data_IF_626317766602
#
_entry.id   IF_626317766602
#
_cell.length_a   1.000
_cell.length_b   1.000
_cell.length_c   1.000
_cell.angle_alpha   90.00
_cell.angle_beta   90.00
_cell.angle_gamma   90.00
#
_symmetry.space_group_name_H-M   'P 1'
#
loop_
_entity.id
_entity.type
_entity.pdbx_description
1 polymer ?
#
# COMPACT_ATOMS: atom_id res chain seq x y z
N UNK A 1 -11.08 -51.00 -22.71
CA UNK A 1 -11.06 -50.40 -23.69
C UNK A 1 -9.47 -51.04 -23.73
N UNK A 2 -8.85 -51.19 -24.92
CA UNK A 2 -7.46 -51.70 -24.83
C UNK A 2 -6.67 -50.93 -24.62
N UNK A 3 -5.27 -51.18 -23.75
CA UNK A 3 -4.27 -50.44 -23.15
C UNK A 3 -3.98 -48.91 -23.94
N UNK A 4 -3.51 -49.58 -25.38
CA UNK A 4 -3.17 -48.97 -26.55
C UNK A 4 -4.01 -47.62 -26.80
N UNK A 5 -4.88 -48.15 -27.06
CA UNK A 5 -6.19 -47.12 -27.10
C UNK A 5 -6.50 -46.06 -25.68
N UNK A 6 -6.28 -46.81 -24.87
CA UNK A 6 -6.20 -45.90 -23.33
C UNK A 6 -4.99 -44.63 -24.12
N UNK A 7 -3.81 -45.03 -24.15
CA UNK A 7 -3.14 -44.52 -24.29
C UNK A 7 -2.86 -43.18 -25.61
N UNK A 8 -3.42 -43.81 -26.14
CA UNK A 8 -3.53 -42.84 -27.25
C UNK A 8 -4.56 -41.70 -27.12
N UNK A 9 -5.39 -41.99 -26.69
CA UNK A 9 -6.47 -40.90 -25.70
C UNK A 9 -5.76 -39.88 -24.75
N UNK A 10 -5.34 -40.13 -24.13
CA UNK A 10 -4.38 -40.07 -23.45
C UNK A 10 -3.60 -39.02 -23.72
N UNK A 11 -2.87 -39.10 -24.92
CA UNK A 11 -2.02 -38.50 -25.23
C UNK A 11 -2.47 -37.48 -26.17
N UNK A 12 -3.74 -37.46 -26.71
CA UNK A 12 -4.46 -36.66 -27.73
C UNK A 12 -5.02 -35.92 -27.02
N UNK A 13 -5.84 -36.20 -25.75
CA UNK A 13 -6.22 -35.33 -24.43
C UNK A 13 -5.11 -34.23 -23.73
N UNK A 14 -4.06 -34.54 -23.82
CA UNK A 14 -2.80 -34.07 -23.14
C UNK A 14 -2.40 -33.37 -24.28
N UNK A 15 -2.07 -33.40 -25.36
CA UNK A 15 -1.77 -32.55 -26.44
C UNK A 15 -2.74 -31.18 -26.78
N UNK A 16 -3.84 -32.03 -27.03
CA UNK A 16 -4.81 -31.00 -26.98
C UNK A 16 -5.38 -29.51 -25.80
N UNK A 17 -4.89 -30.31 -24.82
CA UNK A 17 -4.92 -29.25 -23.52
C UNK A 17 -3.48 -28.24 -23.90
N UNK A 18 -2.53 -29.04 -24.00
CA UNK A 18 -1.14 -28.37 -23.98
C UNK A 18 -0.70 -27.12 -25.37
N UNK A 19 -1.52 -27.97 -26.54
CA UNK A 19 -1.02 -26.89 -27.50
C UNK A 19 -2.34 -26.15 -27.29
N UNK A 20 -3.42 -26.32 -27.12
CA UNK A 20 -4.84 -25.51 -27.09
C UNK A 20 -4.32 -24.50 -26.12
N UNK A 21 -3.81 -24.29 -25.18
CA UNK A 21 -3.26 -23.15 -24.67
C UNK A 21 -2.32 -22.26 -24.72
N UNK A 22 -1.20 -23.28 -25.61
CA UNK A 22 -0.54 -22.21 -26.01
C UNK A 22 -1.17 -21.31 -27.16
N UNK A 23 -2.09 -21.96 -28.21
CA UNK A 23 -2.40 -21.46 -29.48
C UNK A 23 -3.39 -19.95 -28.92
N UNK A 24 -4.25 -20.72 -27.81
CA UNK A 24 -4.82 -19.33 -26.86
C UNK A 24 -4.32 -18.37 -26.67
N UNK A 25 -2.82 -18.78 -25.81
CA UNK A 25 -1.94 -17.53 -25.66
C UNK A 25 -1.57 -16.67 -26.96
N UNK A 26 -1.38 -17.63 -27.67
CA UNK A 26 -0.26 -16.95 -28.92
C UNK A 26 -1.36 -15.62 -29.62
N UNK A 27 -2.78 -16.23 -29.70
CA UNK A 27 -4.06 -15.51 -30.28
C UNK A 27 -4.58 -14.53 -29.20
N UNK A 28 -4.18 -14.17 -28.11
CA UNK A 28 -4.78 -13.41 -27.13
C UNK A 28 -4.03 -12.39 -26.53
N UNK A 29 -4.54 -10.98 -26.98
CA UNK A 29 -3.77 -9.98 -26.75
C UNK A 29 -2.62 -9.88 -25.11
N UNK A 30 -1.70 -9.82 -25.34
CA UNK A 30 -1.27 -9.44 -23.77
C UNK A 30 -1.96 -7.98 -23.07
N UNK A 31 -2.06 -8.59 -21.77
CA UNK A 31 -2.43 -7.61 -20.66
C UNK A 31 -1.38 -7.46 -20.31
N UNK A 32 -2.26 -5.48 -19.60
CA UNK A 32 -1.15 -4.65 -19.18
C UNK A 32 -1.20 -4.66 -18.13
N UNK A 33 -1.89 -4.94 -17.20
CA UNK A 33 -2.24 -4.52 -15.79
C UNK A 33 -3.15 -5.99 -15.15
N UNK A 34 -2.96 -6.63 -14.49
CA UNK A 34 -3.76 -7.79 -13.42
C UNK A 34 -4.61 -6.84 -12.66
N UNK A 35 -5.94 -6.98 -13.20
CA UNK A 35 -7.11 -6.01 -12.24
C UNK A 35 -7.14 -6.61 -10.92
N UNK A 36 -7.09 -8.38 -10.55
CA UNK A 36 -7.28 -9.04 -9.25
C UNK A 36 -5.75 -8.39 -8.20
N UNK A 37 -4.99 -8.31 -8.96
CA UNK A 37 -3.41 -8.23 -8.35
C UNK A 37 -3.29 -6.82 -8.04
N UNK A 38 -3.51 -5.55 -8.97
CA UNK A 38 -3.61 -4.45 -9.09
C UNK A 38 -2.16 -3.89 -9.11
N UNK A 39 -1.78 -4.65 -10.20
CA UNK A 39 0.14 -4.73 -10.30
C UNK A 39 -0.42 -4.18 -12.17
N UNK A 40 1.00 -4.18 -12.70
CA UNK A 40 1.45 -4.26 -13.88
C UNK A 40 1.60 -6.15 -14.21
N UNK A 41 1.79 -6.60 -15.43
CA UNK A 41 1.87 -7.63 -16.16
C UNK A 41 3.42 -7.70 -16.77
N UNK A 42 3.92 -8.47 -16.52
CA UNK A 42 5.13 -8.77 -17.21
C UNK A 42 4.87 -8.75 -18.86
N UNK A 43 5.65 -7.95 -19.47
CA UNK A 43 5.57 -7.64 -20.97
C UNK A 43 6.89 -8.19 -21.78
N UNK A 44 6.29 -8.62 -23.16
CA UNK A 44 7.46 -9.05 -23.77
C UNK A 44 8.64 -8.72 -23.72
N UNK A 45 9.70 -9.47 -23.55
CA UNK A 45 10.80 -8.98 -23.10
C UNK A 45 11.55 -8.83 -24.13
N UNK A 46 13.23 -7.69 -24.29
CA UNK A 46 13.48 -7.22 -25.43
C UNK A 46 14.39 -8.15 -25.99
N UNK A 47 14.26 -8.78 -27.14
CA UNK A 47 15.54 -9.62 -28.16
C UNK A 47 16.81 -9.52 -28.04
N UNK A 48 18.01 -9.85 -27.45
CA UNK A 48 18.85 -9.03 -27.83
C UNK A 48 20.06 -9.90 -27.28
N UNK A 49 21.03 -10.35 -28.77
CA UNK A 49 22.18 -11.10 -28.28
C UNK A 49 23.31 -11.54 -26.93
N UNK A 50 22.68 -10.26 -26.14
CA UNK A 50 23.38 -9.44 -24.95
C UNK A 50 22.15 -10.49 -23.87
N UNK A 51 20.69 -10.08 -23.89
CA UNK A 51 20.36 -10.76 -22.98
C UNK A 51 20.10 -12.53 -22.84
N UNK A 52 20.05 -12.88 -24.51
CA UNK A 52 20.44 -14.33 -24.25
C UNK A 52 21.18 -14.85 -23.14
N UNK A 53 22.91 -13.82 -23.73
CA UNK A 53 24.33 -14.65 -23.70
C UNK A 53 24.18 -14.67 -21.88
N UNK A 54 23.55 -13.30 -21.29
CA UNK A 54 23.53 -13.20 -19.95
C UNK A 54 22.30 -14.37 -19.43
N UNK A 55 21.88 -14.88 -20.23
CA UNK A 55 20.89 -15.36 -19.43
C UNK A 55 19.39 -14.74 -18.84
N UNK A 56 19.40 -13.37 -19.36
CA UNK A 56 18.46 -12.13 -18.49
C UNK A 56 16.92 -12.53 -19.54
N UNK A 57 17.22 -12.97 -20.76
CA UNK A 57 15.83 -13.46 -21.62
C UNK A 57 14.88 -14.20 -21.19
N UNK A 58 16.03 -15.86 -20.24
CA UNK A 58 15.39 -16.78 -20.01
C UNK A 58 14.67 -16.18 -18.94
N UNK A 59 14.83 -15.53 -18.17
CA UNK A 59 14.73 -15.12 -16.65
C UNK A 59 13.32 -14.37 -16.96
N UNK A 60 13.23 -13.22 -17.81
CA UNK A 60 12.32 -12.21 -18.04
C UNK A 60 11.20 -12.94 -18.82
N UNK A 61 11.09 -13.97 -19.63
CA UNK A 61 10.27 -14.62 -20.44
C UNK A 61 9.57 -15.59 -19.89
N UNK A 62 9.94 -16.55 -18.97
CA UNK A 62 9.88 -16.98 -17.58
C UNK A 62 8.49 -16.15 -16.94
N UNK A 63 8.68 -14.87 -15.96
CA UNK A 63 8.15 -14.63 -15.71
C UNK A 63 7.06 -13.74 -16.12
N UNK A 64 6.92 -13.45 -17.99
CA UNK A 64 5.87 -12.90 -19.02
C UNK A 64 5.30 -13.69 -19.35
N UNK A 65 5.70 -15.26 -19.47
CA UNK A 65 5.00 -16.41 -19.70
C UNK A 65 4.00 -16.92 -19.09
N UNK A 66 4.61 -16.71 -17.08
CA UNK A 66 3.77 -16.88 -16.23
C UNK A 66 2.51 -15.59 -16.53
N UNK A 67 2.84 -14.62 -16.73
CA UNK A 67 1.83 -13.13 -16.18
C UNK A 67 0.43 -13.38 -17.08
N UNK A 68 1.23 -13.62 -18.35
CA UNK A 68 0.36 -13.63 -19.48
C UNK A 68 -0.29 -15.32 -19.69
N UNK A 69 -0.21 -16.08 -19.05
CA UNK A 69 -0.33 -17.12 -19.50
C UNK A 69 -2.25 -17.21 -18.77
N UNK A 70 -2.92 -17.68 -20.06
CA UNK A 70 -4.09 -18.32 -20.57
C UNK A 70 -5.04 -18.54 -19.63
N UNK A 71 -6.14 -18.08 -19.16
CA UNK A 71 -6.73 -18.32 -17.75
C UNK A 71 -6.09 -17.95 -16.48
N UNK A 72 -4.98 -17.39 -16.53
CA UNK A 72 -4.40 -16.64 -15.56
C UNK A 72 -5.09 -17.58 -13.87
N UNK A 73 -6.12 -16.28 -13.85
CA UNK A 73 -6.27 -15.51 -13.06
C UNK A 73 -7.33 -17.05 -12.14
N UNK A 74 -7.91 -17.86 -13.30
CA UNK A 74 -8.51 -19.61 -12.93
C UNK A 74 -7.81 -20.31 -12.71
N UNK A 75 -6.35 -20.16 -13.10
CA UNK A 75 -5.81 -21.27 -12.72
C UNK A 75 -5.23 -21.17 -11.17
N UNK A 76 -4.89 -19.43 -10.58
CA UNK A 76 -4.41 -18.84 -9.48
C UNK A 76 -5.87 -19.18 -8.33
N UNK A 77 -6.75 -19.31 -8.77
CA UNK A 77 -7.89 -19.80 -8.01
C UNK A 77 -8.07 -21.30 -7.80
N UNK A 78 -7.50 -22.24 -8.59
CA UNK A 78 -7.35 -23.51 -8.09
C UNK A 78 -6.24 -23.79 -7.74
N UNK A 79 -5.61 -22.99 -8.17
CA UNK A 79 -3.98 -23.58 -7.35
C UNK A 79 -4.20 -23.07 -5.50
N UNK A 80 -5.30 -22.00 -5.05
CA UNK A 80 -5.57 -21.72 -3.71
C UNK A 80 -6.48 -22.14 -3.10
N UNK A 81 -7.49 -22.97 -3.83
CA UNK A 81 -8.40 -24.16 -3.40
C UNK A 81 -7.30 -25.40 -2.93
N UNK A 82 -6.50 -25.67 -4.05
CA UNK A 82 -5.61 -27.05 -3.58
C UNK A 82 -5.23 -25.83 -1.86
N UNK A 83 -4.60 -25.22 -2.33
CA UNK A 83 -3.26 -25.13 -1.01
C UNK A 83 -4.03 -25.34 0.02
N UNK A 84 -5.15 -24.42 0.54
CA UNK A 84 -6.04 -23.83 1.77
C UNK A 84 -7.24 -25.40 1.59
N UNK A 85 -7.73 -25.89 0.79
CA UNK A 85 -8.74 -26.68 1.22
C UNK A 85 -7.96 -28.26 1.00
N UNK A 86 -7.22 -28.77 -0.02
CA UNK A 86 -6.68 -30.06 0.19
C UNK A 86 -5.37 -30.19 0.71
N UNK A 87 -4.07 -29.58 0.59
CA UNK A 87 -2.59 -29.47 1.44
C UNK A 87 -3.11 -28.76 2.65
N UNK A 88 -4.45 -27.76 2.91
CA UNK A 88 -4.25 -27.11 4.35
C UNK A 88 -2.87 -26.45 4.60
N UNK A 89 -2.09 -25.76 3.65
CA UNK A 89 -1.08 -25.07 3.83
C UNK A 89 -1.58 -23.94 4.43
N UNK A 90 -0.35 -22.97 5.24
CA UNK A 90 -1.10 -21.84 6.08
C UNK A 90 -1.34 -20.48 5.22
N UNK A 91 -0.86 -20.66 3.75
CA UNK A 91 -0.51 -19.03 3.07
C UNK A 91 -0.53 -19.57 1.52
N UNK A 92 -0.92 -18.93 0.71
CA UNK A 92 -0.75 -18.95 -0.54
C UNK A 92 -0.22 -17.79 -1.03
N UNK A 93 1.10 -17.64 -1.84
CA UNK A 93 1.89 -16.35 -2.54
C UNK A 93 2.32 -15.40 -0.67
N UNK A 94 2.43 -15.77 0.11
CA UNK A 94 2.35 -15.06 1.47
C UNK A 94 1.68 -14.76 2.53
N UNK A 95 0.61 -14.65 1.73
CA UNK A 95 -1.06 -14.26 2.00
C UNK A 95 -1.62 -15.18 2.56
N UNK A 96 -2.22 -14.93 4.20
CA UNK A 96 -2.51 -16.05 4.85
C UNK A 96 -3.89 -15.56 5.38
N UNK A 97 -4.67 -16.46 6.11
CA UNK A 97 -6.17 -16.09 5.90
C UNK A 97 -6.93 -16.80 7.50
N UNK A 98 -7.09 -15.73 8.19
CA UNK A 98 -7.94 -16.26 9.52
C UNK A 98 -9.04 -15.08 9.99
N UNK A 99 -9.91 -15.51 10.59
CA UNK A 99 -10.85 -15.01 11.35
C UNK A 99 -11.59 -13.94 10.34
N UNK A 100 -11.29 -14.41 8.62
CA UNK A 100 -11.76 -14.00 8.17
C UNK A 100 -11.02 -12.57 7.74
N UNK A 101 -10.18 -12.57 8.47
CA UNK A 101 -9.32 -11.76 7.65
C UNK A 101 -7.99 -11.93 7.14
N UNK A 102 -7.86 -11.98 5.60
CA UNK A 102 -6.31 -11.67 5.35
C UNK A 102 -5.02 -10.61 5.55
N UNK A 103 -4.15 -11.70 5.97
CA UNK A 103 -2.76 -10.51 5.68
C UNK A 103 -1.59 -11.14 5.22
N UNK A 104 -0.37 -10.78 4.88
CA UNK A 104 0.37 -10.95 4.34
C UNK A 104 1.30 -11.37 5.38
N UNK A 105 2.16 -12.52 5.01
CA UNK A 105 3.41 -12.53 6.03
C UNK A 105 4.57 -11.59 5.88
N UNK A 106 4.94 -10.97 7.04
CA UNK A 106 5.72 -9.57 7.28
C UNK A 106 6.86 -10.51 8.37
N UNK A 107 7.76 -10.79 7.70
CA UNK A 107 9.18 -11.47 8.20
C UNK A 107 9.64 -12.14 7.34
N UNK A 108 11.62 -12.08 7.84
CA UNK A 108 11.39 -11.77 8.94
C UNK A 108 11.88 -9.95 8.79
N UNK A 109 12.33 -8.95 10.30
CA UNK A 109 12.74 -7.95 10.37
C UNK A 109 13.97 -7.75 9.53
N UNK A 110 14.16 -6.70 8.45
CA UNK A 110 15.10 -6.34 8.15
C UNK A 110 15.99 -5.03 8.26
N UNK A 111 16.50 -5.47 9.60
CA UNK A 111 17.68 -4.40 10.06
C UNK A 111 18.15 -3.21 9.13
N UNK A 112 18.59 -3.69 8.08
CA UNK A 112 19.52 -2.93 6.88
C UNK A 112 18.74 -1.83 6.27
N UNK A 113 17.54 -2.52 6.16
CA UNK A 113 16.00 -1.34 5.34
C UNK A 113 15.95 -0.72 6.61
N UNK A 114 15.93 -0.69 7.97
CA UNK A 114 15.41 0.23 8.68
C UNK A 114 16.73 1.35 9.09
N UNK A 115 17.87 1.10 8.77
CA UNK A 115 19.01 1.69 8.72
C UNK A 115 18.99 2.70 7.56
N UNK A 116 18.60 2.36 6.38
CA UNK A 116 18.64 2.61 4.94
C UNK A 116 16.99 3.96 5.12
N UNK A 117 16.11 3.37 5.37
CA UNK A 117 15.09 4.41 6.14
C UNK A 117 15.37 5.52 6.61
N UNK A 118 16.50 5.50 7.84
CA UNK A 118 17.10 6.03 8.72
C UNK A 118 17.94 7.11 8.08
N UNK A 119 18.76 6.85 7.46
CA UNK A 119 19.69 7.86 6.40
C UNK A 119 18.93 8.40 5.80
N UNK A 120 17.55 7.98 4.59
CA UNK A 120 17.29 8.78 3.66
C UNK A 120 15.97 10.03 5.03
N UNK A 121 16.10 9.52 5.83
CA UNK A 121 15.13 10.38 6.98
C UNK A 121 16.32 11.68 7.34
N UNK A 122 17.16 11.50 7.69
CA UNK A 122 18.15 11.75 8.22
C UNK A 122 18.78 13.46 6.86
N UNK A 123 18.97 12.58 5.82
CA UNK A 123 19.11 13.39 4.76
C UNK A 123 18.53 14.19 4.14
N UNK A 124 16.84 14.35 4.25
CA UNK A 124 15.66 15.20 3.90
C UNK A 124 15.82 16.41 5.23
N UNK A 125 16.08 15.75 6.85
CA UNK A 125 16.11 16.19 7.47
C UNK A 125 17.71 17.58 7.77
N UNK A 126 18.51 16.54 7.56
CA UNK A 126 19.83 18.05 7.55
C UNK A 126 19.60 19.16 6.37
N UNK A 127 18.99 18.58 5.11
CA UNK A 127 18.79 19.42 3.96
C UNK A 127 17.13 20.58 4.05
N UNK A 128 16.73 20.12 4.91
CA UNK A 128 15.66 21.12 4.68
C UNK A 128 14.78 21.53 6.02
N UNK A 129 15.18 20.85 7.09
CA UNK A 129 14.16 20.62 8.37
C UNK A 129 14.86 21.48 9.74
N UNK A 130 16.29 22.31 9.46
CA UNK A 130 16.91 22.69 10.10
C UNK A 130 16.02 23.82 11.47
N UNK A 131 14.69 24.41 11.39
CA UNK A 131 13.96 25.07 11.66
C UNK A 131 12.70 24.64 12.09
N UNK A 132 12.65 23.59 11.81
CA UNK A 132 11.26 22.64 11.47
C UNK A 132 11.13 21.83 12.78
N UNK A 133 9.97 21.85 13.82
CA UNK A 133 9.70 20.41 14.65
C UNK A 133 9.20 19.59 13.75
N UNK A 134 10.37 18.17 14.24
CA UNK A 134 9.91 16.76 13.49
C UNK A 134 9.48 15.89 14.19
N UNK A 135 8.12 15.38 13.88
CA UNK A 135 7.88 14.06 14.67
C UNK A 135 7.87 12.70 13.73
N UNK A 136 8.06 11.84 14.12
CA UNK A 136 8.13 10.66 13.71
C UNK A 136 6.98 9.54 14.21
N UNK A 137 6.01 8.73 13.32
CA UNK A 137 5.05 7.97 13.95
C UNK A 137 5.41 6.60 12.98
N UNK A 138 5.00 5.69 13.67
CA UNK A 138 5.08 3.76 13.17
C UNK A 138 3.92 3.56 12.90
N UNK A 139 3.37 3.06 11.71
CA UNK A 139 2.14 2.34 11.62
C UNK A 139 2.21 0.72 11.80
N UNK A 140 1.95 0.36 12.47
CA UNK A 140 1.69 -1.33 12.38
C UNK A 140 0.88 -1.86 11.13
N UNK A 141 1.47 -2.90 10.61
CA UNK A 141 0.81 -3.46 9.62
C UNK A 141 -0.39 -4.73 10.32
N UNK A 142 -0.77 -5.33 9.87
CA UNK A 142 -1.91 -6.28 10.25
C UNK A 142 -1.98 -7.58 11.19
N UNK A 143 -0.49 -7.79 10.35
CA UNK A 143 0.70 -9.10 11.20
C UNK A 143 0.63 -8.94 12.36
N UNK A 144 1.38 -7.99 12.74
CA UNK A 144 1.12 -7.17 14.09
C UNK A 144 0.72 -8.26 14.94
N UNK A 145 -1.19 -8.02 14.82
CA UNK A 145 -2.21 -8.14 15.23
C UNK A 145 -2.61 -9.43 15.42
N UNK A 146 -2.32 -10.39 14.26
CA UNK A 146 -2.57 -11.88 13.98
C UNK A 146 -1.67 -13.00 13.86
N UNK A 147 -0.46 -12.57 13.76
CA UNK A 147 0.77 -13.63 13.48
C UNK A 147 0.87 -14.83 14.82
N UNK A 148 1.23 -14.10 15.82
CA UNK A 148 1.28 -14.90 16.70
C UNK A 148 0.26 -15.46 17.43
N UNK A 149 -1.07 -14.81 17.43
CA UNK A 149 -2.25 -15.61 18.28
C UNK A 149 -2.03 -16.66 16.99
N UNK A 150 -2.04 -16.68 16.10
CA UNK A 150 -2.27 -18.17 14.81
C UNK A 150 -1.21 -18.65 14.32
N UNK A 151 0.08 -18.87 15.16
CA UNK A 151 1.52 -19.09 14.91
C UNK A 151 1.71 -19.24 13.87
N UNK A 152 1.29 -18.11 12.95
CA UNK A 152 2.33 -17.48 11.52
C UNK A 152 4.31 -16.96 12.32
N UNK A 153 4.71 -16.69 11.06
CA UNK A 153 5.74 -15.57 11.79
C UNK A 153 5.37 -14.65 11.59
N UNK A 154 6.08 -13.68 12.47
CA UNK A 154 6.10 -11.95 13.05
C UNK A 154 7.83 -11.48 12.85
N UNK A 155 7.37 -10.37 12.21
CA UNK A 155 8.76 -9.56 12.42
C UNK A 155 8.65 -9.38 14.12
N UNK A 156 9.88 -8.66 14.65
CA UNK A 156 9.86 -7.88 15.93
C UNK A 156 9.50 -6.53 16.03
N UNK A 157 8.17 -6.41 16.17
CA UNK A 157 7.86 -4.67 16.14
C UNK A 157 8.09 -3.79 17.06
N UNK A 158 8.97 -4.64 18.14
CA UNK A 158 8.79 -3.58 19.13
C UNK A 158 10.54 -3.47 19.12
N UNK A 159 10.90 -4.49 18.23
CA UNK A 159 12.66 -4.19 17.96
C UNK A 159 12.84 -3.08 17.10
N UNK A 160 11.57 -3.11 15.74
CA UNK A 160 11.44 -2.35 14.77
C UNK A 160 11.21 -0.53 15.77
N UNK A 161 10.54 -0.81 16.06
CA UNK A 161 10.36 0.97 16.66
C UNK A 161 11.60 1.24 17.69
N UNK A 162 12.59 0.19 18.55
CA UNK A 162 13.70 0.66 19.32
C UNK A 162 14.65 0.95 18.20
N UNK A 163 14.97 0.36 17.28
CA UNK A 163 15.87 0.97 16.04
C UNK A 163 15.98 2.41 15.45
N UNK A 164 14.21 2.26 14.70
CA UNK A 164 13.84 3.62 14.44
C UNK A 164 14.05 4.66 15.22
N UNK A 165 13.82 5.01 16.54
CA UNK A 165 13.51 5.26 17.42
C UNK A 165 15.37 5.82 17.55
N UNK A 166 16.43 5.31 18.07
CA UNK A 166 17.73 5.29 18.18
C UNK A 166 18.40 5.76 17.10
N UNK A 167 17.95 5.31 15.72
CA UNK A 167 18.45 5.60 14.31
C UNK A 167 18.04 7.70 13.88
N UNK A 168 16.82 7.66 14.37
CA UNK A 168 16.24 9.20 14.62
C UNK A 168 15.94 10.13 15.42
N UNK A 169 16.86 10.31 16.25
CA UNK A 169 16.74 11.09 17.32
C UNK A 169 16.60 12.80 17.44
N UNK A 170 16.77 12.94 15.79
CA UNK A 170 16.04 14.49 15.50
C UNK A 170 14.95 14.57 15.59
N UNK A 171 14.04 13.17 15.63
CA UNK A 171 12.55 13.33 15.59
C UNK A 171 12.19 13.19 16.87
N UNK A 172 10.82 13.45 17.21
CA UNK A 172 10.11 12.97 18.48
C UNK A 172 8.89 11.76 17.84
N UNK A 173 9.30 10.87 18.53
CA UNK A 173 8.36 9.80 18.16
C UNK A 173 6.99 9.77 18.99
N UNK A 174 5.90 9.96 18.15
CA UNK A 174 4.74 9.85 18.65
C UNK A 174 4.15 8.26 18.78
N UNK A 175 3.69 7.23 19.89
CA UNK A 175 3.70 5.95 19.55
C UNK A 175 1.98 6.37 19.09
N UNK A 176 1.84 5.04 18.44
CA UNK A 176 0.25 5.18 18.07
C UNK A 176 0.28 3.52 18.37
N UNK A 177 0.86 2.30 18.17
CA UNK A 177 0.52 1.27 17.68
C UNK A 177 -0.71 0.68 19.19
N UNK A 178 -0.62 1.49 20.31
CA UNK A 178 -1.53 0.96 21.83
C UNK A 178 -2.54 1.50 21.32
N UNK A 179 -3.21 2.43 20.13
CA UNK A 179 -4.56 2.67 19.78
C UNK A 179 -5.05 1.93 18.79
N UNK A 180 -4.55 1.52 18.21
CA UNK A 180 -4.88 0.16 17.29
C UNK A 180 -4.94 -1.24 17.66
N UNK A 181 -6.22 -1.80 16.85
CA UNK A 181 -6.34 -3.06 17.09
C UNK A 181 -6.58 -3.52 15.84
N UNK A 182 -6.97 -5.31 15.51
CA UNK A 182 -6.98 -5.77 14.17
C UNK A 182 -8.57 -4.96 13.63
N UNK A 183 -9.74 -4.98 14.42
CA UNK A 183 -10.70 -3.99 13.65
C UNK A 183 -10.87 -2.74 13.05
N UNK A 184 -9.55 -2.30 13.60
CA UNK A 184 -9.23 -0.91 12.80
C UNK A 184 -8.57 -1.16 11.48
N UNK A 185 -9.11 -2.38 10.80
CA UNK A 185 -7.87 -2.78 9.45
C UNK A 185 -8.88 -3.24 8.70
N UNK A 186 -8.63 -3.30 7.38
CA UNK A 186 -9.68 -3.80 6.17
C UNK A 186 -9.87 -5.12 6.43
N UNK A 187 -10.40 -6.14 6.21
CA UNK A 187 -10.42 -7.77 6.43
C UNK A 187 -9.81 -8.07 5.14
N UNK A 188 -9.67 -7.57 4.01
CA UNK A 188 -9.01 -7.96 2.60
C UNK A 188 -8.42 -7.23 2.16
N UNK A 189 -8.01 -5.97 3.11
CA UNK A 189 -6.85 -4.60 2.38
C UNK A 189 -5.92 -5.25 3.28
N UNK A 190 -4.56 -4.10 3.08
CA UNK A 190 -3.37 -3.76 3.72
C UNK A 190 -3.65 -2.93 4.45
N UNK A 191 -4.79 -1.75 4.06
CA UNK A 191 -4.49 -0.54 5.10
C UNK A 191 -5.72 -0.74 6.23
N UNK A 192 -5.26 0.25 7.00
CA UNK A 192 -6.62 0.62 8.25
C UNK A 192 -8.02 1.48 7.29
N UNK A 193 -9.19 1.33 8.49
CA UNK A 193 -10.19 1.60 8.19
C UNK A 193 -10.33 3.67 8.58
N UNK A 194 -10.71 4.28 7.43
CA UNK A 194 -10.34 6.17 8.51
C UNK A 194 -11.52 6.05 9.03
N UNK A 195 -12.87 5.37 8.89
CA UNK A 195 -13.52 5.85 10.41
C UNK A 195 -13.25 4.93 11.68
N UNK A 196 -12.08 4.63 11.82
CA UNK A 196 -11.40 3.52 13.13
C UNK A 196 -10.10 4.31 13.60
N UNK A 197 -10.07 5.79 12.36
CA UNK A 197 -8.44 6.25 13.29
C UNK A 197 -8.68 7.35 13.75
N UNK A 198 -9.69 7.85 13.80
CA UNK A 198 -10.10 9.18 14.57
C UNK A 198 -9.45 9.85 15.88
N UNK A 199 -9.11 8.67 16.92
CA UNK A 199 -8.08 8.48 18.29
C UNK A 199 -6.93 8.90 17.45
N UNK A 200 -6.01 8.09 16.80
CA UNK A 200 -4.75 7.97 16.01
C UNK A 200 -4.77 9.66 15.45
N UNK A 201 -5.26 9.85 14.81
CA UNK A 201 -5.48 11.90 14.37
C UNK A 201 -5.17 12.33 15.65
N UNK A 202 -5.96 12.29 16.37
CA UNK A 202 -6.56 13.18 17.41
C UNK A 202 -4.72 13.36 18.53
N UNK A 203 -4.33 11.58 18.73
CA UNK A 203 -3.26 11.56 19.53
C UNK A 203 -1.85 12.46 18.69
N UNK A 204 -2.11 12.23 17.43
CA UNK A 204 -0.72 13.14 16.29
C UNK A 204 -1.11 14.68 16.30
N UNK A 205 -2.39 14.92 16.01
CA UNK A 205 -2.79 16.42 16.51
C UNK A 205 -2.20 16.86 18.16
N UNK A 206 -2.49 16.07 19.24
CA UNK A 206 -2.45 16.58 20.41
C UNK A 206 -0.71 16.86 20.67
N UNK A 207 -0.13 15.98 20.05
CA UNK A 207 1.31 15.75 19.89
C UNK A 207 2.62 16.71 19.37
N UNK A 208 1.49 16.95 18.50
CA UNK A 208 1.84 18.29 17.15
C UNK A 208 1.31 19.77 18.39
N UNK A 209 0.88 19.96 19.19
CA UNK A 209 0.15 20.81 20.06
C UNK A 209 -1.10 21.58 18.26
N UNK A 210 -1.91 20.91 17.98
CA UNK A 210 -3.07 21.55 17.51
C UNK A 210 -4.34 20.53 17.93
N UNK A 211 -5.34 21.51 17.90
CA UNK A 211 -6.88 21.04 18.25
C UNK A 211 -7.73 20.27 16.41
N UNK A 212 -7.96 19.17 17.16
CA UNK A 212 -8.84 18.40 16.03
C UNK A 212 -10.22 18.72 17.27
N UNK A 213 -11.18 18.88 16.17
CA UNK A 213 -12.51 18.62 16.76
C UNK A 213 -13.00 17.16 16.63
N UNK A 214 -12.71 16.78 15.27
CA UNK A 214 -13.12 15.30 15.12
C UNK A 214 -14.77 15.07 15.02
N UNK A 215 -15.49 16.34 14.51
CA UNK A 215 -16.57 16.00 14.36
C UNK A 215 -17.12 15.66 13.13
N UNK A 216 -16.95 14.39 12.81
CA UNK A 216 -17.70 13.89 11.38
C UNK A 216 -18.54 12.94 11.20
N UNK A 217 -18.87 13.12 9.85
CA UNK A 217 -20.28 12.01 9.42
C UNK A 217 -19.80 11.03 8.85
N UNK A 218 -19.88 9.87 8.85
CA UNK A 218 -19.48 8.78 8.42
C UNK A 218 -20.39 8.72 7.36
N UNK A 219 -19.96 7.87 6.40
CA UNK A 219 -20.34 7.96 4.94
C UNK A 219 -19.44 6.58 4.00
N UNK A 220 -20.12 6.01 3.45
CA UNK A 220 -20.23 4.93 3.31
C UNK A 220 -20.51 5.31 1.50
N UNK A 221 -19.29 3.95 0.74
CA UNK A 221 -19.35 4.26 -0.75
C UNK A 221 -20.62 2.85 -0.94
N UNK A 222 -21.23 3.13 -2.34
CA UNK A 222 -22.38 2.17 -3.00
C UNK A 222 -21.80 1.26 -3.70
N UNK A 223 -20.92 0.26 -3.19
CA UNK A 223 -20.20 -0.90 -3.72
C UNK A 223 -19.55 -1.38 -2.79
N UNK A 224 -19.42 -2.40 -2.89
CA UNK A 224 -18.52 -3.57 -1.98
C UNK A 224 -17.12 -3.02 -2.43
N UNK A 225 -16.11 -3.22 -1.30
CA UNK A 225 -14.56 -3.37 -1.34
C UNK A 225 -13.83 -4.60 -1.47
N UNK A 226 -12.75 -4.79 -2.30
CA UNK A 226 -12.58 -6.00 -2.55
C UNK A 226 -10.73 -5.53 -2.10
N UNK A 227 -10.38 -5.89 -1.21
CA UNK A 227 -9.08 -5.46 -0.67
C UNK A 227 -7.98 -6.06 -1.62
N UNK A 228 -6.81 -5.67 -1.78
CA UNK A 228 -5.37 -5.84 -2.70
C UNK A 228 -5.12 -7.59 -1.80
N UNK A 229 -5.14 -7.90 -0.84
CA UNK A 229 -5.39 -9.19 -0.40
C UNK A 229 -6.06 -10.19 -0.94
N UNK A 230 -7.38 -9.92 -1.22
CA UNK A 230 -7.79 -11.10 -1.70
C UNK A 230 -7.74 -11.57 -3.41
N UNK A 231 -7.28 -10.83 -3.79
CA UNK A 231 -6.66 -10.70 -5.24
C UNK A 231 -5.03 -11.23 -5.56
N UNK A 232 -4.37 -11.10 -4.09
CA UNK A 232 -3.04 -11.76 -3.98
C UNK A 232 -3.66 -13.29 -3.48
N UNK A 233 -4.37 -13.35 -2.51
CA UNK A 233 -4.41 -14.92 -2.00
C UNK A 233 -5.05 -15.65 -3.13
N UNK A 234 -6.16 -15.02 -4.44
CA UNK A 234 -6.88 -15.65 -5.43
C UNK A 234 -7.63 -16.38 -4.82
N UNK A 235 -8.45 -15.94 -3.58
CA UNK A 235 -9.19 -16.53 -2.39
C UNK A 235 -11.12 -15.20 -2.84
N UNK A 236 -12.15 -15.78 -3.15
CA UNK A 236 -13.45 -15.50 -3.22
C UNK A 236 -13.40 -15.15 -1.75
N UNK A 237 -12.68 -13.88 -1.07
CA UNK A 237 -13.04 -13.23 0.58
C UNK A 237 -14.49 -12.50 0.32
N UNK A 238 -15.16 -12.27 1.39
CA UNK A 238 -16.31 -11.21 0.98
C UNK A 238 -16.10 -10.03 0.62
N UNK A 239 -16.88 -9.26 0.08
CA UNK A 239 -16.58 -7.88 0.05
C UNK A 239 -17.05 -6.99 1.59
N UNK A 240 -16.31 -6.55 1.59
CA UNK A 240 -16.26 -5.58 2.57
C UNK A 240 -16.87 -3.90 2.19
N UNK A 241 -17.18 -2.82 3.42
CA UNK A 241 -17.82 -1.60 2.99
C UNK A 241 -16.51 -0.80 3.33
N UNK A 242 -16.14 -0.06 2.32
CA UNK A 242 -15.15 1.46 2.45
C UNK A 242 -15.86 2.82 3.22
N UNK A 243 -15.88 2.92 4.41
CA UNK A 243 -16.41 4.25 4.46
C UNK A 243 -15.32 5.33 4.78
N UNK A 244 -15.86 6.03 4.09
CA UNK A 244 -15.31 8.02 4.35
C UNK A 244 -15.44 8.54 5.52
N UNK A 245 -14.82 9.58 6.25
CA UNK A 245 -15.58 10.97 7.19
C UNK A 245 -15.63 12.21 6.61
N UNK A 246 -16.14 12.46 6.65
CA UNK A 246 -17.05 14.04 5.89
C UNK A 246 -17.49 14.82 6.59
N UNK A 247 -16.88 16.06 6.64
CA UNK A 247 -17.69 17.31 6.97
C UNK A 247 -16.86 18.89 6.67
N UNK A 248 -17.78 19.97 7.18
CA UNK A 248 -17.53 20.87 6.30
C UNK A 248 -16.25 21.80 5.86
N UNK A 249 -15.63 21.18 6.61
CA UNK A 249 -13.95 21.95 6.68
C UNK A 249 -13.39 20.96 5.43
N UNK A 250 -13.24 19.65 5.28
CA UNK A 250 -12.99 18.89 4.10
C UNK A 250 -13.33 19.04 2.98
N UNK A 251 -14.99 19.25 3.29
CA UNK A 251 -15.66 19.82 1.94
C UNK A 251 -14.91 21.30 1.37
N UNK A 252 -14.34 21.72 2.15
CA UNK A 252 -14.11 23.24 1.74
C UNK A 252 -12.75 23.43 1.34
N UNK A 253 -12.23 21.96 1.78
CA UNK A 253 -10.63 22.36 1.02
C UNK A 253 -10.14 21.55 -0.19
N UNK A 254 -9.07 22.73 -0.77
CA UNK A 254 -8.51 22.21 -2.20
C UNK A 254 -7.33 21.11 -2.12
N UNK A 255 -7.30 20.85 -2.76
CA UNK A 255 -5.94 20.06 -3.15
C UNK A 255 -5.16 19.88 -4.30
N UNK A 256 -3.94 20.97 -4.24
CA UNK A 256 -3.50 21.01 -5.54
C UNK A 256 -2.25 19.68 -5.78
N UNK A 257 -2.53 18.84 -7.07
CA UNK A 257 -1.49 17.94 -7.55
C UNK A 257 -0.35 18.22 -8.22
N UNK A 258 0.70 18.43 -7.94
CA UNK A 258 1.79 19.17 -8.88
C UNK A 258 2.24 18.19 -9.80
N UNK A 259 1.80 16.75 -10.21
CA UNK A 259 2.16 15.58 -10.77
C UNK A 259 1.59 16.13 -12.27
N UNK A 260 0.16 17.04 -11.98
CA UNK A 260 -0.85 17.36 -12.99
C UNK A 260 -1.44 18.71 -13.29
N UNK A 261 -1.03 19.39 -12.27
CA UNK A 261 -0.93 20.96 -12.28
C UNK A 261 -2.59 21.43 -11.67
N UNK A 262 -3.01 20.27 -10.95
CA UNK A 262 -4.93 20.35 -11.24
C UNK A 262 -5.19 20.36 -9.95
N UNK A 263 -6.66 20.83 -9.68
CA UNK A 263 -7.17 21.19 -8.00
C UNK A 263 -7.98 20.19 -7.83
N UNK A 264 -8.31 19.60 -7.12
CA UNK A 264 -9.15 18.42 -6.59
C UNK A 264 -9.28 18.37 -5.34
N UNK A 265 -11.02 17.47 -4.96
CA UNK A 265 -11.42 17.52 -3.39
C UNK A 265 -10.21 16.13 -2.79
N UNK A 266 -10.25 16.72 -1.04
CA UNK A 266 -9.43 15.56 -0.59
C UNK A 266 -10.34 14.10 -0.95
N UNK A 267 -11.73 13.74 -1.24
CA UNK A 267 -11.50 12.53 -1.68
C UNK A 267 -11.94 12.67 -3.14
N UNK A 268 -11.40 11.33 -4.13
CA UNK A 268 -11.64 11.47 -5.82
C UNK A 268 -12.16 10.07 -5.93
N UNK A 269 -13.79 11.02 -6.48
CA UNK A 269 -14.74 9.38 -6.56
C UNK A 269 -14.40 9.29 -7.54
N UNK A 270 -13.87 9.72 -8.79
CA UNK A 270 -13.00 8.92 -9.87
C UNK A 270 -12.73 7.48 -9.63
N UNK A 271 -11.65 8.13 -8.78
CA UNK A 271 -10.92 6.64 -8.44
C UNK A 271 -11.76 5.55 -7.10
N UNK A 272 -12.74 6.49 -6.68
CA UNK A 272 -13.74 5.10 -5.92
C UNK A 272 -14.74 4.33 -6.60
N UNK A 273 -14.56 4.86 -7.90
CA UNK A 273 -15.06 3.74 -9.19
C UNK A 273 -14.59 3.25 -9.66
N UNK A 274 -13.19 3.40 -9.56
CA UNK A 274 -12.15 2.29 -10.18
C UNK A 274 -11.93 0.95 -9.54
N UNK A 275 -10.32 0.78 -9.79
CA UNK A 275 -10.63 -0.85 -9.65
C UNK A 275 -9.63 -0.78 -8.16
N UNK A 276 -9.34 0.16 -7.55
CA UNK A 276 -8.93 0.21 -6.20
C UNK A 276 -9.91 1.35 -5.74
N UNK A 277 -10.96 1.33 -4.86
CA UNK A 277 -11.65 2.43 -3.94
C UNK A 277 -10.55 3.10 -3.09
N UNK A 278 -9.82 2.30 -2.43
CA UNK A 278 -8.99 3.27 -1.15
C UNK A 278 -8.56 4.41 -1.80
N UNK A 279 -8.00 4.45 -3.52
CA UNK A 279 -7.54 5.47 -3.69
C UNK A 279 -8.37 7.04 -3.85
N UNK A 280 -9.47 6.58 -3.36
CA UNK A 280 -9.85 7.82 -3.17
C UNK A 280 -9.89 8.91 -2.00
N UNK A 281 -9.08 8.09 -1.60
CA UNK A 281 -8.82 9.43 0.10
C UNK A 281 -6.93 9.92 -0.88
N UNK A 282 -7.01 11.31 -0.88
CA UNK A 282 -6.11 12.31 -1.86
C UNK A 282 -5.69 11.52 -3.13
N UNK A 283 -6.65 11.21 -3.75
CA UNK A 283 -6.25 10.38 -5.32
C UNK A 283 -4.99 9.37 -5.48
N UNK A 284 -5.26 8.42 -3.99
CA UNK A 284 -4.24 7.51 -4.06
C UNK A 284 -2.50 7.91 -3.91
N UNK A 285 -1.64 6.92 -5.05
CA UNK A 285 -0.19 7.48 -4.73
C UNK A 285 -0.19 8.49 -5.79
N UNK A 286 0.17 9.62 -5.02
CA UNK A 286 0.60 11.07 -5.24
C UNK A 286 2.17 11.05 -4.93
N UNK A 287 2.91 11.87 -5.41
CA UNK A 287 4.29 11.85 -5.20
C UNK A 287 4.83 13.33 -4.45
N UNK A 288 3.50 14.24 -4.70
CA UNK A 288 2.88 15.53 -3.93
C UNK A 288 1.92 16.07 -4.52
N UNK A 289 1.39 16.60 -3.07
CA UNK A 289 -0.21 17.72 -3.03
C UNK A 289 0.24 18.53 -1.72
N UNK A 290 -0.25 19.59 -1.80
CA UNK A 290 -0.63 20.58 -1.35
C UNK A 290 -2.14 21.10 -0.55
N UNK A 291 -2.37 20.71 0.18
CA UNK A 291 -4.14 20.83 0.61
C UNK A 291 -3.89 22.21 1.44
N UNK A 292 -5.20 23.38 1.23
CA UNK A 292 -5.44 24.49 1.67
C UNK A 292 -6.76 24.59 2.28
N UNK A 293 -6.71 24.66 3.47
CA UNK A 293 -8.01 24.70 4.61
C UNK A 293 -8.28 26.30 4.55
N UNK A 294 -9.12 26.51 4.39
CA UNK A 294 -9.48 28.32 4.00
C UNK A 294 -10.39 28.50 5.62
N UNK A 295 -10.75 27.42 6.26
CA UNK A 295 -11.41 27.61 7.24
C UNK A 295 -10.67 27.89 8.68
N UNK A 296 -9.12 27.29 8.29
CA UNK A 296 -8.38 27.14 9.11
C UNK A 296 -6.82 28.45 9.02
N UNK A 297 -7.06 29.62 9.96
CA UNK A 297 -6.81 30.55 10.09
C UNK A 297 -5.32 31.04 11.22
N UNK A 298 -5.05 29.80 11.55
CA UNK A 298 -3.92 29.85 12.85
C UNK A 298 -2.64 30.29 12.38
N UNK A 299 -2.07 30.18 10.88
CA UNK A 299 -0.73 30.48 10.11
C UNK A 299 -0.17 29.35 10.43
N UNK A 300 -0.57 27.90 11.15
CA UNK A 300 0.11 27.05 11.11
C UNK A 300 -0.16 25.84 10.03
N UNK A 301 0.90 25.49 9.49
CA UNK A 301 1.66 24.35 8.16
C UNK A 301 2.13 23.47 8.78
N UNK A 302 1.93 22.02 8.00
CA UNK A 302 2.55 20.56 7.94
C UNK A 302 3.26 20.36 6.97
N UNK A 303 4.30 19.76 7.16
CA UNK A 303 5.01 18.67 5.87
C UNK A 303 4.11 17.36 6.37
N UNK A 304 3.85 16.33 5.28
CA UNK A 304 3.77 14.92 5.91
C UNK A 304 4.57 14.16 4.99
N UNK A 305 5.33 13.29 5.43
CA UNK A 305 6.03 12.49 4.54
C UNK A 305 5.45 11.08 4.93
N UNK A 306 4.78 10.51 3.93
CA UNK A 306 3.81 9.39 4.27
C UNK A 306 4.32 8.38 2.90
N UNK A 307 3.89 7.04 3.54
CA UNK A 307 3.24 6.08 2.45
C UNK A 307 1.38 6.00 2.13
N UNK A 308 1.03 4.66 1.96
CA UNK A 308 -0.40 4.94 1.36
C UNK A 308 -1.52 5.02 2.52
N UNK A 309 -0.95 4.45 3.44
CA UNK A 309 -1.46 4.14 5.00
C UNK A 309 -2.31 5.93 5.26
N UNK A 310 -1.05 6.56 4.81
CA UNK A 310 -1.10 8.30 4.89
C UNK A 310 -2.53 9.06 4.35
N UNK A 311 -2.79 8.53 3.27
CA UNK A 311 -3.51 9.02 2.55
C UNK A 311 -4.93 8.67 2.71
N UNK A 312 -5.58 8.08 3.84
CA UNK A 312 -6.78 8.52 4.43
C UNK A 312 -6.50 8.62 5.93
N UNK A 313 -5.25 8.77 6.60
CA UNK A 313 -5.08 9.67 8.13
C UNK A 313 -4.98 11.37 7.63
N UNK A 314 -3.93 11.99 6.69
CA UNK A 314 -4.15 13.25 6.70
C UNK A 314 -5.30 13.99 6.50
N UNK A 315 -6.54 13.46 5.81
CA UNK A 315 -7.78 14.03 5.89
C UNK A 315 -8.16 14.26 7.56
N UNK A 316 -7.95 13.60 8.16
CA UNK A 316 -8.42 14.07 9.61
C UNK A 316 -7.13 14.61 10.50
N UNK A 317 -6.11 15.48 9.98
CA UNK A 317 -5.07 16.24 10.44
C UNK A 317 -5.57 17.68 9.74
N UNK A 318 -6.43 17.67 8.86
CA UNK A 318 -6.72 18.83 8.32
C UNK A 318 -7.22 19.97 9.43
N UNK A 319 -7.98 20.01 9.72
CA UNK A 319 -8.55 20.84 11.14
C UNK A 319 -7.75 21.71 11.62
N UNK A 320 -6.21 20.78 12.44
CA UNK A 320 -5.50 21.74 12.89
C UNK A 320 -4.27 22.70 12.17
N UNK A 321 -4.68 22.75 10.59
CA UNK A 321 -3.88 23.21 9.68
C UNK A 321 -4.18 24.41 8.98
N UNK A 322 -3.44 25.57 8.29
CA UNK A 322 -3.71 26.25 7.46
C UNK A 322 -3.33 25.50 5.68
N UNK A 323 -2.73 24.83 5.86
CA UNK A 323 -2.11 24.36 4.75
C UNK A 323 -1.64 23.05 5.02
N UNK A 324 -1.71 21.66 4.39
CA UNK A 324 -0.72 20.81 4.71
C UNK A 324 -0.49 19.70 3.10
N UNK A 325 1.20 19.90 3.19
CA UNK A 325 2.10 19.11 2.19
C UNK A 325 2.20 17.80 2.01
N UNK A 326 1.51 16.89 1.70
CA UNK A 326 1.92 15.45 1.85
C UNK A 326 3.09 15.02 0.30
N UNK A 327 4.28 14.82 1.28
CA UNK A 327 5.05 14.26 -0.17
C UNK A 327 5.49 12.30 0.44
N UNK A 328 5.02 11.81 -1.18
CA UNK A 328 5.57 10.42 -1.11
C UNK A 328 7.16 9.99 -1.59
N UNK A 329 8.14 9.95 -0.75
CA UNK A 329 9.83 10.04 -0.98
C UNK A 329 10.24 8.70 -2.14
N UNK A 330 8.98 8.10 -1.79
CA UNK A 330 9.14 6.41 -2.90
C UNK A 330 8.36 7.18 -4.09
N UNK A 331 8.20 8.41 -4.52
CA UNK A 331 8.00 8.83 -5.94
C UNK A 331 8.36 9.81 -6.38
N UNK A 332 8.84 10.40 -5.46
CA UNK A 332 9.98 12.05 -5.81
C UNK A 332 10.51 11.61 -4.69
N UNK A 333 11.84 12.18 -5.94
CA UNK A 333 13.60 11.99 -4.89
C UNK A 333 13.58 13.57 -3.67
N UNK A 334 14.15 12.87 -2.59
CA UNK A 334 14.17 13.95 -1.53
C UNK A 334 15.53 15.09 -2.38
N UNK A 335 16.28 14.75 -2.88
CA UNK A 335 16.77 15.44 -3.63
C UNK A 335 16.03 16.76 -4.48
N UNK A 336 14.96 16.59 -4.93
CA UNK A 336 14.27 17.56 -5.70
C UNK A 336 13.17 18.79 -4.80
N UNK A 337 13.00 17.81 -3.42
CA UNK A 337 11.62 18.56 -2.54
C UNK A 337 12.06 20.32 -2.60
N UNK A 338 12.96 20.20 -1.95
CA UNK A 338 13.27 22.05 -2.48
C UNK A 338 12.95 23.10 -3.51
N UNK A 339 12.75 22.26 -5.08
CA UNK A 339 12.16 22.79 -6.07
C UNK A 339 10.43 22.85 -5.95
N UNK A 340 9.95 22.49 -5.33
CA UNK A 340 8.43 22.55 -5.07
C UNK A 340 7.94 22.89 -3.63
N UNK A 341 8.56 22.59 -2.54
CA UNK A 341 8.32 23.20 -1.33
C UNK A 341 9.01 23.81 -0.39
N UNK A 342 8.32 25.24 -0.32
CA UNK A 342 9.09 26.34 0.81
C UNK A 342 9.24 25.77 2.17
N UNK A 343 10.69 25.31 2.96
CA UNK A 343 10.86 25.29 4.26
C UNK A 343 11.10 26.54 4.94
N UNK A 344 10.38 26.36 5.75
CA UNK A 344 10.05 27.61 6.70
C UNK A 344 9.97 27.73 8.01
N UNK A 345 10.23 26.42 8.51
CA UNK A 345 9.70 26.18 9.93
C UNK A 345 8.43 25.41 10.32
N UNK A 346 7.71 24.81 9.00
CA UNK A 346 6.73 24.29 9.28
C UNK A 346 6.85 22.87 10.58
N UNK A 347 5.73 22.36 11.22
CA UNK A 347 5.61 21.03 11.64
C UNK A 347 5.89 19.94 10.73
N UNK A 348 6.72 19.19 10.95
CA UNK A 348 6.92 17.67 9.86
C UNK A 348 6.49 16.57 10.68
N UNK A 349 5.50 15.72 9.78
CA UNK A 349 5.45 14.26 10.20
C UNK A 349 5.81 13.27 9.02
N UNK A 350 6.88 12.34 9.77
CA UNK A 350 7.51 11.20 9.39
C UNK A 350 5.84 10.24 9.84
N UNK A 351 5.40 9.45 8.33
CA UNK A 351 4.18 8.80 8.82
C UNK A 351 4.40 7.63 7.69
N UNK A 352 4.97 6.51 8.33
CA UNK A 352 5.22 4.92 7.83
C UNK A 352 4.69 3.86 8.60
N UNK A 353 4.12 3.26 7.55
CA UNK A 353 4.13 1.78 7.66
C UNK A 353 5.32 0.72 8.11
N UNK A 354 4.94 0.01 8.72
CA UNK A 354 6.26 -0.98 9.30
C UNK A 354 6.75 -1.87 8.29
N UNK A 355 5.77 -1.93 6.90
CA UNK A 355 5.74 -2.81 5.45
C UNK A 355 6.99 -1.79 4.55
N UNK A 356 6.72 -0.29 4.50
CA UNK A 356 7.46 0.18 3.93
C UNK A 356 8.67 0.20 4.69
N UNK A 357 9.13 0.61 6.27
CA UNK A 357 10.17 0.42 6.82
C UNK A 357 11.08 -0.75 6.88
N UNK A 358 10.10 -2.01 7.00
CA UNK A 358 10.93 -3.13 6.73
C UNK A 358 11.62 -3.45 5.22
N UNK A 359 11.19 -2.47 4.05
CA UNK A 359 11.57 -2.65 2.79
C UNK A 359 11.85 -1.41 1.75
N UNK A 360 12.46 -0.58 2.74
CA UNK A 360 12.69 0.90 2.43
C UNK A 360 13.71 0.94 1.02
N UNK A 361 13.94 -0.39 0.27
CA UNK A 361 14.58 0.52 -1.49
C UNK A 361 13.60 1.01 -1.54
N UNK A 362 12.83 1.07 -1.56
CA UNK A 362 11.62 2.64 -2.03
C UNK A 362 11.90 3.78 -1.91
N UNK A 363 12.52 3.96 -0.79
CA UNK A 363 12.69 5.46 -0.59
C UNK A 363 13.82 6.11 -1.28
N UNK A 364 13.98 7.13 -1.27
CA UNK A 364 14.75 8.19 -2.60
C UNK A 364 14.77 9.20 -2.01
#
# INVERSE_FOLDING_TARGET
MKERTKNIVTLMLSGMIVFGLALYGILTPDGEISASERRPLEQLPEFSMETIASGKFAGEFEEYSADQFPLRDTFRRIKAYAVYGIFRQGDNNGVYVKEGYASKLEYPLDEASLERAAEVFKKVNDKYLDQSRVYFSIIPDKNAFMAQQHGYPSMDYAKLADIMTQSTPFMEYIPIDHLLELEDYYRTDTHWRQERIADVAACLGDAMGVELKGEYTELALDRPFYGVYSGQAALPLPGETLYYLANDVLEGCSVYDHETGKYMGVYDFEKAAGQDPYEMFLSGSKSLLTIKNPACDNGKELIVFRDSFGSSIVPLLIEGYSAITVADIRYISSDMLGRFVDFHGQDVLFLYSTLVLNNSITLK
#
